data_IF_998049238032
#
_entry.id   IF_998049238032
#
_cell.length_a   1.000
_cell.length_b   1.000
_cell.length_c   1.000
_cell.angle_alpha   90.00
_cell.angle_beta   90.00
_cell.angle_gamma   90.00
#
_symmetry.space_group_name_H-M   'P 1'
#
loop_
_entity.id
_entity.type
_entity.pdbx_description
1 polymer ?
#
# COMPACT_ATOMS: atom_id res chain seq x y z
N UNK A 1 -16.07 8.67 4.01
CA UNK A 1 -15.53 7.00 3.85
C UNK A 1 -15.39 6.56 5.66
N UNK A 2 -15.96 5.65 6.27
CA UNK A 2 -15.82 5.34 7.49
C UNK A 2 -15.16 4.04 7.75
N UNK A 3 -14.80 3.85 8.94
CA UNK A 3 -13.86 2.42 9.28
C UNK A 3 -15.06 1.44 9.37
N UNK A 4 -16.26 1.32 9.75
CA UNK A 4 -17.14 0.31 9.16
C UNK A 4 -16.81 -0.32 7.67
N UNK A 5 -17.30 0.62 7.13
CA UNK A 5 -17.13 0.73 5.48
C UNK A 5 -15.62 0.34 4.98
N UNK A 6 -14.67 0.39 5.05
CA UNK A 6 -13.47 -0.46 4.95
C UNK A 6 -13.63 -1.66 5.57
N UNK A 7 -13.99 -1.93 6.93
CA UNK A 7 -14.15 -3.55 7.08
C UNK A 7 -15.28 -4.28 6.31
N UNK A 8 -15.95 -3.88 5.88
CA UNK A 8 -17.40 -4.30 5.14
C UNK A 8 -16.29 -4.71 3.49
N UNK A 9 -15.50 -3.56 2.93
CA UNK A 9 -14.98 -3.80 1.92
C UNK A 9 -13.68 -4.30 1.60
N UNK A 10 -12.84 -4.64 3.33
CA UNK A 10 -12.10 -5.87 3.28
C UNK A 10 -12.86 -7.37 2.75
N UNK A 11 -13.78 -7.54 3.66
CA UNK A 11 -14.59 -8.41 3.85
C UNK A 11 -15.12 -8.99 2.34
N UNK A 12 -15.76 -8.09 1.67
CA UNK A 12 -15.94 -8.15 0.08
C UNK A 12 -15.28 -8.62 -0.89
N UNK A 13 -13.45 -8.18 -0.82
CA UNK A 13 -13.45 -7.58 -1.86
C UNK A 13 -12.17 -9.83 -1.50
N UNK A 14 -12.02 -10.29 -0.32
CA UNK A 14 -11.90 -11.66 0.04
C UNK A 14 -12.87 -12.17 -0.63
N UNK A 15 -13.93 -11.97 -0.43
CA UNK A 15 -14.84 -13.04 -1.02
C UNK A 15 -15.12 -13.08 -2.82
N UNK A 16 -15.15 -11.99 -2.62
CA UNK A 16 -14.62 -11.78 -4.83
C UNK A 16 -13.62 -12.34 -5.36
N UNK A 17 -12.10 -11.55 -4.98
CA UNK A 17 -10.68 -12.10 -4.98
C UNK A 17 -10.42 -13.44 -4.68
N UNK A 18 -10.20 -13.77 -3.76
CA UNK A 18 -9.44 -15.05 -2.96
C UNK A 18 -10.30 -15.56 -1.46
N UNK A 19 -11.62 -16.42 -2.39
CA UNK A 19 -12.48 -16.59 -1.74
C UNK A 19 -12.15 -17.93 -0.52
N UNK A 20 -10.82 -18.56 -0.74
CA UNK A 20 -9.99 -20.06 0.14
C UNK A 20 -9.10 -18.91 0.76
N UNK A 21 -8.87 -18.24 0.59
CA UNK A 21 -8.04 -17.36 1.81
C UNK A 21 -6.99 -16.71 0.48
N UNK A 22 -5.76 -16.12 0.49
CA UNK A 22 -5.12 -15.61 0.27
C UNK A 22 -3.73 -14.70 1.19
N UNK A 23 -3.19 -13.53 0.04
CA UNK A 23 -2.04 -12.66 0.33
C UNK A 23 -2.48 -11.49 0.20
N UNK A 24 -3.07 -10.74 1.42
CA UNK A 24 -2.98 -9.04 0.48
C UNK A 24 -2.07 -8.21 1.58
N UNK A 25 -1.37 -7.14 0.61
CA UNK A 25 -0.44 -6.31 0.71
C UNK A 25 -1.74 -4.65 1.00
N UNK A 26 -1.19 -4.85 2.33
CA UNK A 26 -1.35 -3.05 2.23
C UNK A 26 -0.47 -2.26 2.95
N UNK A 27 -0.43 -1.09 2.16
CA UNK A 27 0.51 -0.06 2.21
C UNK A 27 -0.43 1.51 2.20
N UNK A 28 0.31 2.69 2.65
CA UNK A 28 -0.53 3.62 3.03
C UNK A 28 0.57 5.34 2.44
N UNK A 29 -0.03 5.84 2.34
CA UNK A 29 0.59 7.81 2.59
C UNK A 29 0.64 8.36 3.93
N UNK A 30 1.13 9.16 4.45
CA UNK A 30 0.87 9.63 5.66
C UNK A 30 0.15 10.48 6.53
N UNK A 31 -1.04 9.88 5.63
CA UNK A 31 -2.74 10.92 6.05
C UNK A 31 -2.96 10.07 7.68
N UNK A 32 -3.20 11.06 8.83
CA UNK A 32 -3.57 10.31 10.24
C UNK A 32 -4.65 9.06 10.08
N UNK A 33 -5.69 10.13 8.71
CA UNK A 33 -6.74 8.57 8.84
C UNK A 33 -6.34 7.16 8.32
N UNK A 34 -5.06 6.94 7.61
CA UNK A 34 -4.24 6.01 7.38
C UNK A 34 -4.29 4.87 8.32
N UNK A 35 -4.28 5.51 9.79
CA UNK A 35 -4.05 4.45 10.60
C UNK A 35 -5.34 3.48 11.33
N UNK A 36 -6.47 4.51 11.21
CA UNK A 36 -8.06 4.38 11.23
C UNK A 36 -8.42 2.88 10.70
N UNK A 37 -8.48 3.41 8.68
CA UNK A 37 -8.84 2.91 7.52
C UNK A 37 -7.53 1.35 7.30
N UNK A 38 -6.06 1.41 8.10
CA UNK A 38 -5.32 0.06 8.16
C UNK A 38 -5.83 -0.59 9.15
N UNK A 39 -5.84 -0.57 9.97
CA UNK A 39 -6.89 -1.16 10.62
C UNK A 39 -7.62 -1.89 10.74
N UNK A 40 -8.65 -1.54 10.31
CA UNK A 40 -10.40 -1.51 9.58
C UNK A 40 -10.17 -2.75 8.42
N UNK A 41 -9.14 -2.33 7.52
CA UNK A 41 -8.89 -3.67 6.35
C UNK A 41 -8.26 -4.64 6.96
N UNK A 42 -7.04 -4.04 7.59
CA UNK A 42 -6.54 -5.64 8.23
C UNK A 42 -7.65 -6.37 9.04
N UNK A 43 -8.29 -5.79 9.64
CA UNK A 43 -9.19 -6.99 10.79
C UNK A 43 -10.31 -7.10 9.81
N UNK A 44 -10.92 -6.86 8.45
CA UNK A 44 -11.60 -7.27 7.75
C UNK A 44 -11.14 -8.31 6.70
N UNK A 45 -9.82 -7.97 6.20
CA UNK A 45 -9.21 -9.25 5.33
C UNK A 45 -9.03 -10.52 6.66
N UNK A 46 -8.14 -10.45 7.65
CA UNK A 46 -8.09 -11.21 8.38
C UNK A 46 -9.59 -12.55 8.60
N UNK A 47 -10.49 -11.54 9.08
CA UNK A 47 -11.47 -12.19 9.44
C UNK A 47 -12.34 -12.91 8.50
N UNK A 48 -12.11 -12.44 7.26
CA UNK A 48 -12.44 -13.28 6.21
C UNK A 48 -11.27 -14.17 5.62
N UNK A 49 -10.22 -14.85 6.29
CA UNK A 49 -9.47 -15.64 5.83
C UNK A 49 -8.40 -15.32 5.35
N UNK A 50 -7.68 -13.78 4.87
CA UNK A 50 -7.03 -13.91 4.07
C UNK A 50 -5.63 -13.47 5.45
N UNK A 51 -4.38 -13.35 4.52
CA UNK A 51 -2.94 -13.29 5.47
C UNK A 51 -2.78 -11.96 5.24
N UNK A 52 -2.13 -10.89 6.03
CA UNK A 52 -2.02 -9.55 5.59
C UNK A 52 -0.36 -9.14 5.59
N UNK A 53 0.16 -8.71 4.91
CA UNK A 53 1.47 -8.11 4.80
C UNK A 53 1.34 -6.04 5.03
N UNK A 54 1.66 -5.79 6.22
CA UNK A 54 1.27 -4.25 6.33
C UNK A 54 2.66 -3.56 5.97
N UNK A 55 3.15 -2.96 4.92
CA UNK A 55 4.41 -2.08 4.58
C UNK A 55 4.11 -0.99 5.47
N UNK A 56 3.51 -0.18 5.80
CA UNK A 56 3.62 1.19 6.34
C UNK A 56 3.67 2.08 4.99
N UNK A 57 4.00 3.19 5.41
CA UNK A 57 4.06 5.02 4.58
C UNK A 57 4.73 4.39 3.15
N UNK A 58 4.31 3.84 1.88
CA UNK A 58 5.36 3.92 0.79
C UNK A 58 3.82 4.69 -0.80
N UNK A 59 4.66 4.89 -1.50
CA UNK A 59 4.17 5.52 -2.96
C UNK A 59 3.62 4.29 -3.18
N UNK A 60 2.15 4.74 -3.84
CA UNK A 60 1.53 3.78 -5.00
C UNK A 60 2.11 2.78 -5.56
N UNK A 61 3.53 3.23 -6.46
CA UNK A 61 3.90 2.71 -6.94
C UNK A 61 4.80 1.83 -6.82
N UNK A 62 5.05 2.03 -5.84
CA UNK A 62 6.27 0.85 -4.33
C UNK A 62 5.08 -0.09 -3.92
N UNK A 63 3.85 0.25 -3.45
CA UNK A 63 2.73 -0.70 -3.39
C UNK A 63 2.33 -1.97 -4.09
N UNK A 64 2.61 -1.26 -5.18
CA UNK A 64 1.63 -2.06 -6.54
C UNK A 64 3.04 -3.03 -7.16
N UNK A 65 4.66 -2.44 -6.94
CA UNK A 65 5.90 -3.56 -7.26
C UNK A 65 5.83 -4.43 -5.80
N UNK A 66 5.93 -4.23 -4.77
CA UNK A 66 5.74 -4.64 -3.30
C UNK A 66 4.92 -5.88 -3.84
N UNK A 67 3.70 -5.89 -3.89
CA UNK A 67 2.95 -6.48 -4.30
C UNK A 67 2.81 -7.84 -5.26
N UNK A 68 4.00 -7.46 -6.63
CA UNK A 68 4.43 -8.17 -7.33
C UNK A 68 5.90 -9.74 -6.56
N UNK A 69 6.66 -8.50 -5.57
CA UNK A 69 7.79 -8.96 -5.50
C UNK A 69 7.39 -10.38 -4.27
N UNK A 70 6.29 -9.95 -3.54
CA UNK A 70 6.08 -10.66 -1.97
C UNK A 70 5.07 -11.98 -2.78
N UNK A 71 4.58 -11.95 -3.89
CA UNK A 71 3.52 -13.00 -4.34
C UNK A 71 2.10 -12.68 -4.19
N UNK A 72 1.58 -11.60 -4.00
CA UNK A 72 0.43 -11.12 -3.05
C UNK A 72 -0.79 -11.38 -4.15
N UNK A 73 -2.06 -11.79 -3.75
CA UNK A 73 -2.98 -11.79 -4.50
C UNK A 73 -3.79 -10.60 -4.89
N UNK A 74 -3.40 -9.37 -3.46
CA UNK A 74 -4.20 -8.25 -3.70
C UNK A 74 -2.98 -7.11 -3.06
N UNK A 75 -3.01 -6.00 -4.22
CA UNK A 75 -2.42 -4.89 -2.99
C UNK A 75 -3.48 -4.13 -2.86
N UNK A 76 -3.00 -2.94 -1.99
CA UNK A 76 -4.38 -1.99 -1.39
C UNK A 76 -3.34 -0.63 -0.87
N UNK A 77 -4.06 0.29 -1.33
CA UNK A 77 -3.24 1.87 -0.84
C UNK A 77 -4.16 2.45 -0.73
N UNK A 78 -3.91 2.81 1.10
CA UNK A 78 -4.76 3.79 1.57
C UNK A 78 -3.80 5.12 0.72
N UNK A 79 -4.83 5.80 0.18
CA UNK A 79 -4.08 7.44 -0.34
C UNK A 79 -5.58 7.86 -0.84
N UNK A 80 -5.49 9.47 -0.77
CA UNK A 80 -6.54 10.00 -1.93
C UNK A 80 -5.36 10.99 -3.05
N UNK A 81 -4.54 10.53 -2.92
CA UNK A 81 -3.22 11.21 -3.74
C UNK A 81 -3.25 12.42 -3.38
N UNK A 82 -3.67 13.38 -4.20
CA UNK A 82 -3.42 14.94 -4.32
C UNK A 82 -4.35 15.72 -3.72
N UNK A 83 -4.90 14.75 -3.33
CA UNK A 83 -6.39 15.54 -2.53
C UNK A 83 -6.14 16.08 -1.08
N UNK A 84 -6.70 17.55 -0.27
CA UNK A 84 -6.15 17.76 0.83
C UNK A 84 -6.60 16.55 2.08
N UNK A 85 -5.60 16.52 2.56
CA UNK A 85 -4.86 16.02 4.07
C UNK A 85 -6.27 14.99 4.75
N UNK A 86 -7.58 15.60 4.63
CA UNK A 86 -8.87 15.36 5.44
C UNK A 86 -9.76 14.11 4.34
N UNK A 87 -9.29 14.31 2.96
CA UNK A 87 -9.87 12.94 2.28
C UNK A 87 -8.52 12.03 2.26
N UNK A 88 -9.49 10.52 2.45
CA UNK A 88 -9.03 9.11 1.82
C UNK A 88 -9.53 8.50 1.02
N UNK A 89 -8.71 7.24 0.55
CA UNK A 89 -9.51 6.87 -0.87
C UNK A 89 -8.96 5.48 -0.38
N UNK A 90 -9.34 4.13 -1.05
CA UNK A 90 -8.83 3.15 -0.99
C UNK A 90 -8.82 2.46 -3.00
N UNK A 91 -7.40 2.12 -2.84
CA UNK A 91 -7.02 1.65 -4.18
C UNK A 91 -6.69 0.26 -4.33
N UNK A 92 -7.20 -0.37 -5.20
CA UNK A 92 -6.98 -2.27 -5.17
C UNK A 92 -5.97 -2.31 -6.54
N UNK A 93 -4.85 -3.57 -6.42
CA UNK A 93 -3.74 -3.58 -7.25
C UNK A 93 -4.46 -5.33 -7.48
N UNK A 94 -4.22 -5.85 -8.87
CA UNK A 94 -4.17 -7.31 -8.36
C UNK A 94 -2.35 -7.51 -8.71
N UNK A 95 -2.94 -8.81 -8.77
CA UNK A 95 -1.29 -10.12 -8.65
C UNK A 95 -0.01 -9.06 -9.62
N UNK A 96 -0.32 -8.93 -10.18
CA UNK A 96 0.66 -8.37 -11.16
C UNK A 96 1.17 -6.76 -11.27
N UNK A 97 0.40 -6.11 -10.02
CA UNK A 97 0.46 -4.58 -9.50
C UNK A 97 -0.72 -3.51 -10.86
N UNK A 98 -1.92 -4.55 -11.31
CA UNK A 98 -2.52 -3.07 -12.30
C UNK A 98 -3.56 -3.24 -11.45
N UNK A 99 -4.67 -2.31 -12.32
CA UNK A 99 -5.61 -1.94 -11.47
C UNK A 99 -6.59 -3.30 -11.23
N UNK A 100 -7.65 -3.49 -10.53
CA UNK A 100 -8.39 -4.56 -10.69
C UNK A 100 -9.38 -4.74 -12.17
N UNK A 101 -9.65 -5.24 -12.96
CA UNK A 101 -10.82 -4.99 -14.04
C UNK A 101 -12.22 -4.55 -13.18
N UNK A 102 -13.42 -4.13 -13.98
CA UNK A 102 -14.44 -3.79 -14.26
C UNK A 102 -15.32 -4.95 -13.42
N UNK A 103 -14.75 -5.86 -14.17
CA UNK A 103 -15.65 -7.30 -13.68
C UNK A 103 -15.64 -7.54 -11.99
N UNK A 104 -14.01 -6.94 -11.54
CA UNK A 104 -14.36 -8.01 -10.12
C UNK A 104 -14.56 -6.57 -9.13
N UNK A 105 -14.12 -5.56 -9.80
CA UNK A 105 -15.07 -4.18 -9.36
C UNK A 105 -16.60 -4.42 -9.12
N UNK A 106 -17.48 -4.77 -9.75
CA UNK A 106 -18.09 -4.86 -9.47
C UNK A 106 -18.83 -6.45 -9.08
N UNK A 107 -17.94 -7.11 -8.79
CA UNK A 107 -18.15 -8.17 -7.92
C UNK A 107 -18.05 -7.63 -6.55
N UNK A 108 -17.10 -7.21 -6.38
CA UNK A 108 -16.87 -6.92 -4.95
C UNK A 108 -17.49 -5.51 -4.62
N UNK A 109 -18.47 -4.83 -5.23
CA UNK A 109 -19.84 -3.84 -5.06
C UNK A 109 -20.53 -4.29 -4.98
N UNK A 110 -21.06 -5.73 -5.85
CA UNK A 110 -22.48 -6.67 -5.34
C UNK A 110 -22.44 -7.39 -3.81
N UNK A 111 -21.43 -7.87 -3.45
CA UNK A 111 -20.86 -7.89 -1.87
C UNK A 111 -20.80 -6.61 -0.70
N UNK A 112 -20.55 -5.42 -1.34
CA UNK A 112 -20.54 -4.57 -0.74
C UNK A 112 -21.99 -4.33 0.58
N UNK A 113 -23.34 -4.95 0.14
CA UNK A 113 -24.48 -4.81 0.36
C UNK A 113 -24.72 -5.59 1.94
N UNK A 114 -23.81 -6.34 2.06
CA UNK A 114 -23.59 -7.51 3.02
C UNK A 114 -22.68 -7.31 4.30
N UNK A 115 -22.82 -7.59 5.52
CA UNK A 115 -21.97 -7.66 6.21
C UNK A 115 -20.90 -8.16 6.62
N UNK A 116 -20.07 -7.53 6.98
CA UNK A 116 -18.37 -8.37 7.24
C UNK A 116 -18.49 -9.97 8.06
N UNK A 117 -18.10 -10.59 7.09
CA UNK A 117 -17.84 -12.12 7.42
C UNK A 117 -16.98 -12.30 8.82
N UNK A 118 -16.72 -12.83 9.65
CA UNK A 118 -15.67 -13.62 10.26
C UNK A 118 -15.70 -15.24 10.59
N UNK A 119 -14.79 -15.83 9.46
CA UNK A 119 -14.42 -17.36 9.82
C UNK A 119 -14.40 -17.75 11.12
N UNK A 120 -14.77 -18.97 11.37
CA UNK A 120 -14.30 -19.80 12.55
C UNK A 120 -12.29 -19.48 12.83
N UNK A 121 -12.20 -19.37 13.78
CA UNK A 121 -10.58 -18.89 14.36
C UNK A 121 -9.85 -19.62 14.06
N UNK A 122 -9.98 -21.21 13.17
CA UNK A 122 -9.24 -22.28 12.60
C UNK A 122 -8.78 -21.52 11.11
N UNK A 123 -9.53 -20.84 10.93
CA UNK A 123 -9.81 -20.28 9.74
C UNK A 123 -9.28 -18.80 8.90
N UNK A 124 -9.31 -17.83 10.41
CA UNK A 124 -8.64 -16.73 9.93
C UNK A 124 -7.73 -16.58 9.58
N UNK A 125 -7.42 -15.33 8.61
CA UNK A 125 -5.64 -15.12 8.22
C UNK A 125 -4.92 -14.56 9.53
N UNK A 126 -3.62 -14.24 9.04
CA UNK A 126 -2.57 -13.44 10.12
C UNK A 126 -2.05 -11.91 9.58
N UNK A 127 -1.70 -11.05 10.25
CA UNK A 127 -1.25 -10.08 9.93
C UNK A 127 0.20 -10.11 10.48
N UNK A 128 0.77 -9.33 9.71
CA UNK A 128 2.32 -9.57 9.69
C UNK A 128 3.07 -8.16 8.61
N UNK A 129 3.63 -7.49 9.82
CA UNK A 129 4.56 -6.36 9.35
C UNK A 129 6.01 -6.35 8.90
N UNK A 130 5.58 -5.70 7.33
CA UNK A 130 7.35 -6.11 6.49
C UNK A 130 8.33 -4.86 6.94
N UNK A 131 9.04 -5.13 7.51
CA UNK A 131 10.02 -3.59 8.26
C UNK A 131 11.28 -3.39 6.68
N UNK A 132 11.03 -4.22 5.85
CA UNK A 132 12.11 -4.25 4.92
C UNK A 132 11.57 -3.61 3.26
N UNK A 133 10.10 -3.38 3.36
CA UNK A 133 9.02 -2.68 2.70
C UNK A 133 10.00 -1.62 1.81
N UNK A 134 10.72 -0.68 2.55
CA UNK A 134 11.35 0.43 2.01
C UNK A 134 12.74 0.72 1.59
N UNK A 135 13.50 -0.22 1.97
CA UNK A 135 14.75 -0.97 1.34
C UNK A 135 14.79 -1.54 0.05
N UNK A 136 13.49 -2.77 0.06
CA UNK A 136 13.68 -3.39 -1.55
C UNK A 136 13.14 -2.86 -2.61
N UNK A 137 12.00 -1.95 -2.29
CA UNK A 137 11.60 -0.63 -3.29
C UNK A 137 12.56 0.66 -3.36
N UNK A 138 13.76 0.70 -2.32
CA UNK A 138 15.05 0.84 -3.24
C UNK A 138 16.01 0.87 -3.69
N UNK A 139 15.90 -0.28 -3.89
CA UNK A 139 16.74 -1.37 -4.34
C UNK A 139 16.18 -1.39 -6.00
N UNK A 140 14.72 -1.86 -6.19
CA UNK A 140 14.09 -1.60 -7.31
C UNK A 140 14.16 -0.16 -8.02
N UNK A 141 13.60 0.84 -7.21
CA UNK A 141 14.35 2.06 -8.50
C UNK A 141 15.76 1.85 -8.24
N UNK A 142 16.69 1.60 -7.51
CA UNK A 142 18.22 1.80 -8.01
C UNK A 142 18.46 1.04 -9.42
N UNK A 143 17.56 -0.05 -9.04
CA UNK A 143 18.10 -1.07 -10.48
C UNK A 143 17.43 -0.39 -11.85
N UNK A 144 16.96 0.13 -12.28
CA UNK A 144 16.06 0.96 -12.90
C UNK A 144 16.86 2.04 -13.95
N UNK A 145 17.83 2.68 -12.49
CA UNK A 145 19.38 3.09 -13.56
C UNK A 145 20.14 2.98 -14.07
N UNK A 146 21.24 3.06 -14.79
CA UNK A 146 21.89 2.69 -15.23
C UNK A 146 23.24 2.70 -14.10
N UNK A 147 23.66 1.20 -14.81
CA UNK A 147 24.78 0.62 -13.18
C UNK A 147 26.48 1.38 -13.77
N UNK A 148 26.73 2.59 -14.88
CA UNK A 148 27.44 3.02 -14.93
C UNK A 148 27.37 4.47 -14.66
N UNK A 149 26.03 4.88 -14.32
CA UNK A 149 26.21 6.29 -14.10
C UNK A 149 26.26 6.43 -12.47
N UNK A 150 26.46 7.70 -12.11
CA UNK A 150 26.04 7.90 -10.94
C UNK A 150 25.91 9.44 -10.77
N UNK A 151 24.88 9.63 -9.90
CA UNK A 151 24.72 11.40 -9.52
C UNK A 151 26.11 12.76 -8.76
N UNK A 152 27.14 11.65 -8.57
CA UNK A 152 28.37 12.69 -7.74
C UNK A 152 28.12 13.82 -8.51
N UNK A 153 27.94 15.28 -7.37
CA UNK A 153 28.09 16.36 -7.58
C UNK A 153 26.76 16.88 -8.14
N UNK A 154 26.18 16.36 -8.23
CA UNK A 154 24.84 16.77 -8.61
C UNK A 154 23.70 17.25 -7.14
N UNK A 155 23.34 18.44 -6.72
CA UNK A 155 22.50 18.39 -5.37
C UNK A 155 20.92 18.92 -6.40
N UNK A 156 20.60 18.03 -5.43
CA UNK A 156 18.67 18.28 -6.36
C UNK A 156 18.12 18.31 -4.67
N UNK A 157 17.17 19.25 -4.62
CA UNK A 157 16.54 19.86 -4.37
C UNK A 157 14.82 18.59 -4.27
N UNK A 158 14.26 18.01 -3.18
CA UNK A 158 13.34 17.23 -3.31
C UNK A 158 12.31 17.24 -2.28
N UNK A 159 11.30 17.91 -3.12
CA UNK A 159 9.76 18.00 -2.27
C UNK A 159 9.32 16.83 -2.11
N UNK A 160 8.91 16.12 -0.56
CA UNK A 160 8.07 15.07 -0.60
C UNK A 160 6.78 15.08 0.03
N UNK A 161 6.17 16.42 -0.24
CA UNK A 161 5.31 17.05 0.10
C UNK A 161 4.13 15.85 1.18
N UNK A 162 5.47 16.32 2.09
CA UNK A 162 4.67 15.13 3.51
C UNK A 162 3.93 14.03 2.91
N UNK A 163 4.47 13.20 1.53
CA UNK A 163 3.97 12.32 1.34
C UNK A 163 4.55 11.22 1.75
N UNK A 164 3.78 9.97 1.22
CA UNK A 164 4.38 8.40 0.75
C UNK A 164 5.62 8.47 0.48
N UNK A 165 6.47 9.60 -0.37
CA UNK A 165 7.86 9.28 -0.53
C UNK A 165 8.81 10.21 -0.25
N UNK A 166 8.43 10.76 1.23
CA UNK A 166 9.23 11.80 2.20
C UNK A 166 10.02 11.10 2.72
N UNK A 167 10.33 9.45 2.61
CA UNK A 167 11.34 8.58 2.81
C UNK A 167 12.28 7.55 1.85
N UNK A 168 11.54 7.12 0.83
CA UNK A 168 12.51 6.79 0.16
C UNK A 168 12.81 7.35 -0.80
N UNK A 169 12.14 8.66 -1.29
CA UNK A 169 12.92 9.50 -2.58
C UNK A 169 14.21 9.96 -2.22
N UNK A 170 14.19 10.77 -1.00
CA UNK A 170 15.31 10.99 -1.12
C UNK A 170 16.36 10.07 -0.55
N UNK A 171 16.09 9.33 0.14
CA UNK A 171 17.65 8.25 0.33
C UNK A 171 17.74 7.43 -1.00
N UNK A 172 17.28 7.29 -2.09
CA UNK A 172 17.39 6.58 -3.33
C UNK A 172 18.17 7.35 -4.06
N UNK A 173 18.00 8.80 -4.06
CA UNK A 173 18.99 9.91 -4.78
C UNK A 173 19.97 9.67 -4.01
N UNK A 174 20.34 10.10 -2.43
CA UNK A 174 21.23 10.02 -1.69
C UNK A 174 22.45 8.92 -2.35
N UNK A 175 21.57 7.86 -1.97
CA UNK A 175 22.73 6.30 -2.61
C UNK A 175 22.77 6.22 -3.87
N UNK A 176 22.42 7.25 -5.02
CA UNK A 176 22.66 7.26 -5.71
C UNK A 176 24.01 7.75 -5.96
N UNK A 177 24.54 8.99 -5.21
CA UNK A 177 25.52 10.02 -5.21
C UNK A 177 25.45 11.30 -5.54
N UNK A 178 24.28 11.54 -4.89
CA UNK A 178 23.08 12.87 -5.19
C UNK A 178 23.52 13.64 -3.54
N UNK A 179 24.12 15.25 -3.44
CA UNK A 179 23.42 15.68 -2.36
C UNK A 179 21.75 16.30 -2.37
N UNK A 180 21.41 15.68 -1.65
CA UNK A 180 20.08 15.56 -1.63
C UNK A 180 19.65 16.76 -0.67
N UNK A 181 18.77 17.87 -0.35
CA UNK A 181 18.13 18.94 0.15
C UNK A 181 16.56 18.83 0.11
N UNK A 182 16.18 18.17 1.46
CA UNK A 182 15.01 18.12 1.59
C UNK A 182 14.27 18.99 1.86
N UNK A 183 12.54 19.04 1.62
CA UNK A 183 11.83 19.91 1.37
C UNK A 183 10.38 19.01 2.15
N UNK A 184 9.38 19.40 2.70
CA UNK A 184 8.28 18.36 2.50
C UNK A 184 8.46 16.63 3.29
N UNK A 185 9.27 16.67 3.72
CA UNK A 185 9.74 15.10 3.94
C UNK A 185 9.37 15.35 6.15
N UNK A 186 8.60 15.35 6.41
CA UNK A 186 8.49 15.61 8.00
C UNK A 186 7.06 15.45 8.39
N UNK A 187 6.10 14.29 7.67
CA UNK A 187 4.79 14.37 8.02
C UNK A 187 4.85 14.18 9.41
N UNK A 188 3.31 14.66 9.67
CA UNK A 188 2.63 14.95 11.01
C UNK A 188 1.52 14.33 11.22
N UNK A 189 0.52 13.81 9.93
CA UNK A 189 -0.76 12.98 9.85
C UNK A 189 -1.73 14.00 8.62
#
# INVERSE_FOLDING_TARGET
MTAEFALRLASAAVQALVPQGGTVLIGKDTRLSGYMFESALEAGFVAAGADVLLLGPLPTPGIANLTQVFNADLGVVLSASHNPYYDNGIKFFDRNGAKLSDEIEAKIEALLGNPAITLESSKIGKATRINTALERYQEFCKSTYPTDLALDGVTIVFDGANGASYKVGPRTLNELGAEVITIGCSPNG
#
